data_IF_836002807045
#
_entry.id   IF_836002807045
#
_cell.length_a   1.000
_cell.length_b   1.000
_cell.length_c   1.000
_cell.angle_alpha   90.00
_cell.angle_beta   90.00
_cell.angle_gamma   90.00
#
_symmetry.space_group_name_H-M   'P 1'
#
loop_
_entity.id
_entity.type
_entity.pdbx_description
1 polymer ?
#
# COMPACT_ATOMS: atom_id res chain seq x y z
N UNK A 1 0.70 3.03 5.69
CA UNK A 1 -0.19 4.13 6.81
C UNK A 1 -1.24 3.27 6.56
N UNK A 2 -1.99 3.34 8.19
CA UNK A 2 -3.50 3.09 8.77
C UNK A 2 -4.57 4.22 8.48
N UNK A 3 -5.42 3.77 7.53
CA UNK A 3 -6.39 4.62 7.15
C UNK A 3 -7.96 4.28 7.72
N UNK A 4 -7.99 5.17 8.92
CA UNK A 4 -9.46 4.79 9.86
C UNK A 4 -10.86 4.71 9.09
N UNK A 5 -10.67 5.18 7.82
CA UNK A 5 -11.99 4.97 6.72
C UNK A 5 -12.73 3.62 6.38
N UNK A 6 -12.10 2.95 7.07
CA UNK A 6 -12.22 1.37 6.03
C UNK A 6 -11.64 1.51 5.06
N UNK A 7 -11.07 2.15 4.17
CA UNK A 7 -10.71 2.25 2.90
C UNK A 7 -9.07 1.19 3.17
N UNK A 8 -10.01 0.13 2.86
CA UNK A 8 -9.48 -1.49 2.50
C UNK A 8 -8.94 -1.34 0.91
N UNK A 9 -9.15 -0.31 0.05
CA UNK A 9 -9.24 -0.15 -1.20
C UNK A 9 -7.66 0.29 -0.95
N UNK A 10 -6.55 -0.10 -2.02
CA UNK A 10 -5.54 0.57 -2.27
C UNK A 10 -5.12 1.60 -2.52
N UNK A 11 -6.27 2.71 -2.22
CA UNK A 11 -6.52 3.51 -2.80
C UNK A 11 -5.64 4.64 -1.62
N UNK A 12 -4.36 4.94 -1.56
CA UNK A 12 -4.02 6.28 -1.77
C UNK A 12 -2.67 6.46 -1.56
N UNK A 13 -2.42 6.33 0.33
CA UNK A 13 -1.15 6.23 0.92
C UNK A 13 -0.48 5.15 0.54
N UNK A 14 -0.76 3.85 0.11
CA UNK A 14 -0.27 2.31 0.16
C UNK A 14 0.28 2.36 -1.31
N UNK A 15 -0.18 2.76 -2.19
CA UNK A 15 0.05 2.77 -3.42
C UNK A 15 1.26 3.93 -3.89
N UNK A 16 0.84 5.32 -3.25
CA UNK A 16 1.81 6.51 -3.45
C UNK A 16 3.04 5.93 -2.69
N UNK A 17 3.18 5.36 -1.65
CA UNK A 17 4.61 4.96 -0.60
C UNK A 17 4.93 3.77 -1.69
N UNK A 18 4.62 2.92 -1.79
CA UNK A 18 4.63 1.82 -2.92
C UNK A 18 5.94 2.29 -4.47
N UNK A 19 4.95 3.56 -4.92
CA UNK A 19 5.19 4.16 -5.91
C UNK A 19 6.66 4.95 -5.52
N UNK A 20 6.92 5.64 -4.42
CA UNK A 20 7.75 6.31 -4.22
C UNK A 20 9.27 5.21 -3.55
N UNK A 21 8.65 4.22 -3.22
CA UNK A 21 9.61 2.78 -2.80
C UNK A 21 10.43 2.57 -4.60
N UNK A 22 9.14 2.72 -4.87
CA UNK A 22 10.10 1.74 -6.37
C UNK A 22 10.98 2.90 -7.04
N UNK A 23 10.63 4.38 -7.45
CA UNK A 23 11.30 5.70 -7.54
C UNK A 23 12.61 6.01 -6.86
N UNK A 24 12.62 5.66 -5.29
CA UNK A 24 13.51 5.65 -4.93
C UNK A 24 14.81 4.29 -5.45
N UNK A 25 14.16 3.42 -5.59
CA UNK A 25 15.41 2.41 -5.88
C UNK A 25 16.01 2.45 -7.12
N UNK A 26 14.94 3.04 -8.28
CA UNK A 26 15.54 3.58 -9.49
C UNK A 26 16.26 5.04 -9.84
N UNK A 27 16.23 5.76 -8.67
CA UNK A 27 17.18 6.65 -8.04
C UNK A 27 18.07 6.59 -7.56
N UNK A 28 19.38 5.53 -8.26
CA UNK A 28 20.42 5.34 -8.21
C UNK A 28 21.45 6.52 -7.50
N UNK A 29 21.01 7.62 -7.44
CA UNK A 29 21.79 8.52 -7.25
C UNK A 29 21.14 9.70 -6.14
N UNK A 30 21.53 10.31 -5.22
CA UNK A 30 20.66 11.23 -4.33
C UNK A 30 20.48 12.70 -4.92
N UNK A 31 21.21 13.01 -5.91
CA UNK A 31 20.84 14.28 -7.03
C UNK A 31 21.02 13.82 -8.46
N UNK A 32 19.88 13.35 -8.58
CA UNK A 32 19.97 13.07 -10.16
C UNK A 32 19.46 14.28 -10.90
N UNK A 33 20.49 14.03 -12.26
CA UNK A 33 19.57 15.39 -13.25
C UNK A 33 18.23 15.46 -13.03
N UNK A 34 17.90 16.87 -13.51
CA UNK A 34 16.35 16.96 -13.65
C UNK A 34 15.77 16.22 -14.84
N UNK A 35 16.47 16.25 -16.16
CA UNK A 35 15.94 15.58 -17.00
C UNK A 35 15.48 14.06 -16.64
N UNK A 36 16.88 13.04 -16.10
CA UNK A 36 16.55 11.98 -15.74
C UNK A 36 15.33 11.72 -14.85
N UNK A 37 15.21 12.80 -14.05
CA UNK A 37 14.10 12.97 -12.89
C UNK A 37 12.76 12.72 -13.81
N UNK A 38 12.37 13.45 -15.12
CA UNK A 38 11.38 13.75 -15.67
C UNK A 38 11.03 12.82 -16.62
N UNK A 39 12.47 11.76 -17.41
CA UNK A 39 12.29 10.74 -17.98
C UNK A 39 11.57 9.44 -17.06
N UNK A 40 12.13 9.35 -15.61
CA UNK A 40 11.77 8.86 -14.42
C UNK A 40 10.07 8.61 -14.40
N UNK A 41 9.64 10.25 -14.10
CA UNK A 41 8.32 10.75 -14.29
C UNK A 41 7.31 10.08 -15.42
N UNK A 42 8.00 9.95 -16.71
CA UNK A 42 7.21 9.92 -17.85
C UNK A 42 7.13 8.30 -17.99
N UNK A 43 8.29 7.53 -17.71
CA UNK A 43 7.68 6.02 -17.62
C UNK A 43 7.18 5.19 -16.76
N UNK A 44 6.64 6.59 -15.41
CA UNK A 44 6.00 5.89 -14.66
C UNK A 44 4.18 6.11 -14.84
N UNK A 45 4.40 7.56 -15.73
CA UNK A 45 3.30 7.44 -16.36
C UNK A 45 2.41 6.75 -17.29
N UNK A 46 3.84 6.38 -18.45
CA UNK A 46 3.52 5.28 -19.13
C UNK A 46 2.80 4.22 -18.37
N UNK A 47 3.63 3.65 -17.46
CA UNK A 47 3.04 2.10 -16.75
C UNK A 47 1.52 2.18 -16.11
N UNK A 48 1.70 3.30 -15.49
CA UNK A 48 0.20 3.28 -14.96
C UNK A 48 -1.04 3.16 -16.06
N UNK A 49 -0.70 4.55 -17.08
CA UNK A 49 -1.39 3.97 -18.52
C UNK A 49 -1.90 3.02 -18.68
N UNK A 50 -0.81 1.44 -18.61
CA UNK A 50 -0.78 0.50 -19.26
C UNK A 50 -1.40 0.12 -18.20
N UNK A 51 -1.05 -0.47 -17.09
CA UNK A 51 -2.11 -0.90 -16.09
C UNK A 51 -3.66 -0.65 -16.28
N UNK A 52 -4.05 0.49 -16.25
CA UNK A 52 -5.00 0.77 -16.37
C UNK A 52 -5.83 0.03 -17.36
N UNK A 53 -5.23 0.07 -18.65
CA UNK A 53 -5.66 -0.38 -20.00
C UNK A 53 -6.15 -2.00 -19.86
N UNK A 54 -4.86 -2.60 -18.96
CA UNK A 54 -5.09 -4.07 -18.65
C UNK A 54 -6.34 -4.40 -17.81
N UNK A 55 -6.76 -3.74 -16.94
CA UNK A 55 -7.87 -3.74 -15.82
C UNK A 55 -8.80 -3.60 -16.73
N UNK A 56 -8.94 -2.31 -18.03
CA UNK A 56 -10.36 -1.77 -18.60
C UNK A 56 -10.42 -3.99 -19.20
N UNK A 57 -9.60 -4.24 -19.98
CA UNK A 57 -9.42 -5.33 -20.59
C UNK A 57 -9.87 -6.30 -19.86
N UNK A 58 -10.11 -6.20 -18.64
CA UNK A 58 -10.67 -7.34 -17.69
C UNK A 58 -9.26 -8.36 -17.21
N UNK A 59 -8.30 -7.93 -17.78
CA UNK A 59 -6.85 -8.45 -17.05
C UNK A 59 -7.15 -9.24 -15.42
N UNK A 60 -6.70 -10.00 -14.70
CA UNK A 60 -6.35 -10.49 -13.16
C UNK A 60 -5.74 -9.05 -12.94
N UNK A 61 -5.89 -8.96 -11.56
CA UNK A 61 -5.27 -7.99 -10.71
C UNK A 61 -3.63 -9.12 -10.80
N UNK A 62 -2.81 -7.73 -10.27
CA UNK A 62 -1.41 -8.50 -9.75
C UNK A 62 -1.78 -9.09 -8.90
N UNK A 63 -0.40 -10.45 -8.57
CA UNK A 63 -0.88 -11.54 -7.13
C UNK A 63 -0.46 -10.79 -5.90
N UNK A 64 -0.88 -10.30 -4.85
CA UNK A 64 -0.94 -9.91 -3.52
C UNK A 64 0.16 -10.51 -2.73
N UNK A 65 1.44 -9.86 -2.25
CA UNK A 65 2.35 -10.69 -0.82
C UNK A 65 1.26 -11.74 -0.50
N UNK A 66 1.44 -12.72 0.25
CA UNK A 66 1.30 -13.30 0.99
C UNK A 66 1.28 -12.94 2.50
N UNK A 67 2.50 -11.78 2.72
CA UNK A 67 2.20 -11.42 4.05
C UNK A 67 1.07 -10.02 3.70
N UNK A 68 1.31 -9.69 3.09
CA UNK A 68 0.11 -8.57 2.91
C UNK A 68 -1.10 -8.68 2.84
N UNK A 69 -1.74 -9.74 1.84
CA UNK A 69 -3.08 -10.59 2.13
C UNK A 69 -2.91 -10.99 3.70
N UNK A 70 -2.60 -11.44 4.71
CA UNK A 70 -2.34 -11.87 5.82
C UNK A 70 -2.67 -10.79 6.86
N UNK A 71 -2.60 -10.21 6.77
CA UNK A 71 -2.30 -8.56 7.57
C UNK A 71 -3.83 -7.77 6.85
N UNK A 72 -4.23 -7.72 5.86
CA UNK A 72 -5.42 -7.95 5.43
C UNK A 72 -6.58 -8.00 6.05
N UNK A 73 -6.53 -9.49 5.57
CA UNK A 73 -7.61 -10.50 6.25
C UNK A 73 -7.61 -10.45 7.95
N UNK A 74 -6.55 -10.32 8.47
CA UNK A 74 -6.80 -9.85 10.01
C UNK A 74 -7.14 -8.69 10.57
N UNK A 75 -6.88 -7.81 9.33
CA UNK A 75 -7.70 -6.34 9.89
C UNK A 75 -8.89 -6.06 9.77
N UNK A 76 -9.15 -6.96 8.36
CA UNK A 76 -10.86 -7.35 8.54
C UNK A 76 -11.19 -7.50 9.09
N UNK A 77 -11.48 -9.05 9.88
CA UNK A 77 -11.66 -9.48 11.10
C UNK A 77 -11.54 -8.69 12.13
N UNK A 78 -10.64 -7.74 13.06
CA UNK A 78 -10.46 -6.71 13.47
C UNK A 78 -11.41 -6.16 13.29
N UNK A 79 -12.34 -5.56 12.10
CA UNK A 79 -12.72 -4.75 11.96
C UNK A 79 -14.18 -4.82 12.18
N UNK A 80 -14.78 -6.38 11.84
CA UNK A 80 -15.91 -7.30 12.10
C UNK A 80 -16.04 -7.21 13.59
N UNK A 81 -15.16 -7.47 14.32
CA UNK A 81 -15.34 -7.66 15.91
C UNK A 81 -15.49 -6.18 16.64
N UNK A 82 -15.13 -5.19 16.12
CA UNK A 82 -15.22 -3.59 16.38
C UNK A 82 -16.52 -3.45 16.11
N UNK A 83 -17.30 -3.99 14.61
CA UNK A 83 -18.60 -3.19 14.73
C UNK A 83 -19.29 -4.52 15.02
N UNK A 84 -19.35 -5.11 15.50
CA UNK A 84 -20.56 -6.02 16.51
C UNK A 84 -20.02 -5.79 18.10
N UNK A 85 -19.48 -4.54 18.06
CA UNK A 85 -19.07 -4.40 19.50
C UNK A 85 -18.49 -5.09 20.31
N UNK A 86 -18.00 -6.45 19.89
CA UNK A 86 -17.28 -7.39 20.62
C UNK A 86 -15.60 -7.25 21.65
N UNK A 87 -14.87 -5.97 20.87
CA UNK A 87 -13.86 -5.47 21.33
C UNK A 87 -13.92 -3.77 21.67
N UNK A 88 -13.33 -3.30 22.23
CA UNK A 88 -13.25 -2.00 22.36
C UNK A 88 -12.23 -1.44 21.50
N UNK A 89 -12.48 -0.10 21.02
CA UNK A 89 -11.62 0.81 20.42
C UNK A 89 -10.08 0.98 20.35
N UNK A 90 -10.29 1.04 21.79
CA UNK A 90 -8.44 1.11 22.31
C UNK A 90 -7.80 -0.49 21.93
N UNK A 91 -8.47 -1.56 22.47
CA UNK A 91 -7.80 -2.92 22.29
C UNK A 91 -7.78 -2.83 20.51
N UNK A 92 -8.44 -2.57 20.07
CA UNK A 92 -8.29 -2.22 18.34
C UNK A 92 -7.56 -1.64 17.85
N UNK A 93 -7.42 -0.92 17.93
CA UNK A 93 -5.94 0.29 17.56
C UNK A 93 -4.63 -0.40 18.12
N UNK A 94 -4.57 -0.98 19.64
CA UNK A 94 -3.69 -1.75 20.19
C UNK A 94 -3.05 -3.32 19.22
N UNK A 95 -4.08 -3.35 18.71
CA UNK A 95 -4.06 -5.23 17.70
C UNK A 95 -3.72 -4.92 16.27
N UNK A 96 -4.58 -3.51 15.88
CA UNK A 96 -4.19 -3.01 14.61
C UNK A 96 -2.64 -2.48 14.37
N UNK A 97 -2.19 -1.69 15.42
CA UNK A 97 -0.57 -1.04 15.70
C UNK A 97 0.24 -2.46 15.70
N UNK A 98 -0.35 -3.46 16.63
CA UNK A 98 1.01 -4.06 16.96
C UNK A 98 1.39 -5.03 15.56
N UNK A 99 0.09 -5.14 14.81
CA UNK A 99 0.53 -6.34 13.18
C UNK A 99 1.04 -5.06 12.33
N UNK A 100 1.17 -3.83 12.05
CA UNK A 100 1.82 -2.73 11.46
C UNK A 100 3.36 -2.24 12.18
N UNK A 101 3.76 -2.50 13.32
CA UNK A 101 4.39 -2.79 13.73
C UNK A 101 5.52 -3.35 13.59
N UNK A 102 4.58 -4.70 13.67
CA UNK A 102 6.23 -6.19 13.68
C UNK A 102 6.48 -6.13 12.30
N UNK A 103 5.85 -5.74 11.57
CA UNK A 103 7.14 -5.66 10.21
C UNK A 103 7.56 -4.20 9.92
N UNK A 104 7.38 -3.35 10.50
CA UNK A 104 8.71 -2.34 10.74
C UNK A 104 9.81 -2.44 11.54
N UNK A 105 10.62 -3.62 11.11
CA UNK A 105 12.10 -3.70 11.38
C UNK A 105 12.85 -2.47 11.38
N UNK A 106 12.46 -1.13 12.74
CA UNK A 106 13.45 -0.62 13.03
C UNK A 106 14.90 -0.87 13.11
N UNK A 107 15.25 -0.37 12.18
CA UNK A 107 16.64 -0.40 12.23
C UNK A 107 17.18 0.24 13.25
#
# INVERSE_FOLDING_TARGET
>A
MYNHYRNLTPRTINYLEGRHNRWKKRAIKPHNDIYACIDMFKNEQLLAADERQRHEAGAAPPKRRKNTRIAEESLSRLWDKLEKNQISRENFLKYAGLRYFQYLKIE
#
